data_IF_072551524177
#
_entry.id   IF_072551524177
#
_cell.length_a   1.000
_cell.length_b   1.000
_cell.length_c   1.000
_cell.angle_alpha   90.00
_cell.angle_beta   90.00
_cell.angle_gamma   90.00
#
_symmetry.space_group_name_H-M   'P 1'
#
loop_
_entity.id
_entity.type
_entity.pdbx_description
1 polymer ?
#
# COMPACT_ATOMS: atom_id res chain seq x y z
N UNK A 1 -14.90 15.08 10.69
CA UNK A 1 -14.66 13.34 11.31
C UNK A 1 -13.66 13.54 11.36
N UNK A 2 -12.71 12.60 12.35
CA UNK A 2 -11.36 11.86 12.29
C UNK A 2 -11.70 10.68 11.29
N UNK A 3 -10.75 10.60 10.07
CA UNK A 3 -11.44 9.23 9.61
C UNK A 3 -10.28 8.42 9.96
N UNK A 4 -10.69 7.54 11.30
CA UNK A 4 -10.13 6.94 11.97
C UNK A 4 -10.33 5.38 11.66
N UNK A 5 -11.22 5.05 10.64
CA UNK A 5 -11.33 3.77 9.74
C UNK A 5 -11.20 3.78 8.67
N UNK A 6 -10.50 2.96 7.97
CA UNK A 6 -9.90 2.75 6.35
C UNK A 6 -11.00 1.20 5.88
N UNK A 7 -12.09 0.87 5.78
CA UNK A 7 -12.49 0.04 5.32
C UNK A 7 -11.85 -1.05 3.78
N UNK A 8 -11.66 -1.97 4.31
CA UNK A 8 -11.12 -3.30 3.47
C UNK A 8 -12.54 -3.66 1.92
N UNK A 9 -12.02 -3.26 1.02
CA UNK A 9 -13.04 -3.34 -0.33
C UNK A 9 -12.70 -5.00 -0.86
N UNK A 10 -12.71 -6.26 0.02
CA UNK A 10 -11.97 -7.65 -0.16
C UNK A 10 -13.09 -8.04 -1.43
N UNK A 11 -13.10 -7.26 -2.35
CA UNK A 11 -13.64 -7.94 -3.34
C UNK A 11 -13.45 -8.31 -4.87
N UNK A 12 -13.96 -8.99 -5.18
CA UNK A 12 -13.65 -9.75 -6.82
C UNK A 12 -13.81 -8.81 -8.06
N UNK A 13 -14.80 -7.88 -7.52
CA UNK A 13 -15.74 -7.22 -8.47
C UNK A 13 -15.84 -5.48 -7.86
N UNK A 14 -15.43 -4.85 -9.42
CA UNK A 14 -16.10 -3.27 -8.92
C UNK A 14 -17.51 -3.12 -8.08
N UNK A 15 -18.75 -3.98 -8.96
CA UNK A 15 -19.84 -3.59 -8.51
C UNK A 15 -20.20 -3.73 -6.71
N UNK A 16 -19.94 -4.80 -6.14
CA UNK A 16 -20.15 -5.42 -4.97
C UNK A 16 -19.05 -4.06 -4.10
N UNK A 17 -18.33 -3.48 -4.37
CA UNK A 17 -17.25 -2.71 -3.62
C UNK A 17 -17.68 -1.64 -3.51
N UNK A 18 -18.49 -0.99 -4.92
CA UNK A 18 -18.94 0.42 -4.92
C UNK A 18 -20.24 0.61 -4.05
N UNK A 19 -20.91 -0.44 -4.25
CA UNK A 19 -21.82 -0.63 -3.50
C UNK A 19 -21.68 -0.45 -2.07
N UNK A 20 -20.88 -1.02 -1.36
CA UNK A 20 -21.04 -0.78 0.22
C UNK A 20 -19.80 0.35 0.50
N UNK A 21 -19.26 1.12 -0.95
CA UNK A 21 -19.02 2.81 -0.74
C UNK A 21 -19.94 3.34 -0.25
N UNK A 22 -20.97 3.32 -1.49
CA UNK A 22 -22.36 4.26 -1.42
C UNK A 22 -23.35 3.82 -0.58
N UNK A 23 -23.31 3.09 0.02
CA UNK A 23 -24.26 2.35 1.25
C UNK A 23 -23.44 3.10 2.62
N UNK A 24 -22.01 2.75 3.00
CA UNK A 24 -21.67 3.52 4.28
C UNK A 24 -21.62 4.97 3.84
N UNK A 25 -21.96 5.53 2.78
CA UNK A 25 -22.05 7.71 2.70
C UNK A 25 -21.47 8.48 3.34
N UNK A 26 -21.79 8.85 3.96
CA UNK A 26 -20.58 9.49 4.89
C UNK A 26 -19.96 9.17 5.83
N UNK A 27 -20.66 7.66 6.63
CA UNK A 27 -20.27 7.38 8.15
C UNK A 27 -18.51 6.92 7.97
N UNK A 28 -17.96 6.73 6.11
CA UNK A 28 -16.92 6.35 5.61
C UNK A 28 -16.40 6.70 4.44
N UNK A 29 -15.11 7.42 4.27
CA UNK A 29 -14.69 8.39 3.28
C UNK A 29 -13.35 7.59 3.03
N UNK A 30 -12.91 6.57 3.42
CA UNK A 30 -11.53 6.07 3.45
C UNK A 30 -11.30 4.53 3.06
N UNK A 31 -11.12 4.38 1.80
CA UNK A 31 -11.07 2.92 1.48
C UNK A 31 -9.95 2.28 1.21
N UNK A 32 -9.80 0.90 1.09
CA UNK A 32 -8.66 0.20 0.56
C UNK A 32 -8.51 -0.41 -0.10
N UNK A 33 -7.96 0.01 -1.20
CA UNK A 33 -8.11 -1.05 -2.66
C UNK A 33 -6.79 -2.22 -2.77
N UNK A 34 -7.31 -3.44 -2.31
CA UNK A 34 -5.77 -4.51 -2.28
C UNK A 34 -5.70 -4.74 -3.69
N UNK A 35 -4.72 -5.81 -3.46
CA UNK A 35 -4.43 -6.69 -5.19
C UNK A 35 -5.55 -7.32 -5.58
N UNK A 36 -6.27 -8.24 -5.31
CA UNK A 36 -7.54 -8.96 -5.58
C UNK A 36 -8.25 -7.80 -6.37
N UNK A 37 -8.53 -7.09 -5.90
CA UNK A 37 -9.86 -6.05 -6.37
C UNK A 37 -8.98 -5.25 -7.69
N UNK A 38 -7.69 -4.50 -7.75
CA UNK A 38 -7.32 -3.95 -8.93
C UNK A 38 -6.82 -4.62 -9.55
N UNK A 39 -6.27 -5.87 -9.08
CA UNK A 39 -5.87 -7.06 -10.54
C UNK A 39 -7.25 -6.67 -11.57
N UNK A 40 -8.12 -7.00 -10.75
CA UNK A 40 -9.61 -7.52 -11.46
C UNK A 40 -9.91 -6.20 -12.00
N UNK A 41 -9.81 -4.90 -11.81
CA UNK A 41 -10.63 -3.86 -12.25
C UNK A 41 -9.62 -2.89 -12.92
N UNK A 42 -8.09 -2.40 -12.22
CA UNK A 42 -7.53 -1.67 -12.60
C UNK A 42 -7.33 -0.57 -11.95
N UNK A 43 -7.28 0.67 -12.70
CA UNK A 43 -7.41 1.91 -11.85
C UNK A 43 -8.94 2.66 -12.19
N UNK A 44 -9.97 1.78 -12.51
CA UNK A 44 -11.25 2.12 -13.10
C UNK A 44 -11.80 2.39 -12.01
N UNK A 45 -11.74 0.95 -10.70
CA UNK A 45 -12.54 1.34 -9.77
C UNK A 45 -12.02 2.09 -8.39
N UNK A 46 -10.23 2.62 -8.43
CA UNK A 46 -9.82 3.85 -7.88
C UNK A 46 -10.53 5.17 -8.47
N UNK A 47 -10.36 5.44 -9.52
CA UNK A 47 -11.26 6.70 -10.15
C UNK A 47 -13.05 6.74 -9.73
N UNK A 48 -13.19 5.69 -9.66
CA UNK A 48 -14.52 5.60 -9.23
C UNK A 48 -15.13 5.84 -7.66
N UNK A 49 -13.75 5.80 -7.00
CA UNK A 49 -14.10 5.51 -4.96
C UNK A 49 -13.53 7.52 -5.40
N UNK A 50 -12.53 7.96 -5.87
CA UNK A 50 -12.07 9.41 -6.20
C UNK A 50 -13.32 10.04 -6.29
N UNK A 51 -14.21 10.42 -7.73
CA UNK A 51 -15.06 10.62 -8.18
C UNK A 51 -16.17 10.62 -7.24
N UNK A 52 -16.29 9.67 -5.95
CA UNK A 52 -17.39 9.83 -4.81
C UNK A 52 -17.40 10.75 -3.86
N UNK A 53 -15.67 11.06 -3.64
CA UNK A 53 -15.13 11.88 -3.07
C UNK A 53 -14.34 11.01 -1.76
N UNK A 54 -14.11 9.92 -2.03
CA UNK A 54 -13.36 8.97 -1.31
C UNK A 54 -11.96 9.21 -1.16
N UNK A 55 -11.20 8.67 0.09
CA UNK A 55 -9.75 8.54 -0.01
C UNK A 55 -9.87 7.27 -0.45
N UNK A 56 -8.57 6.72 -1.05
CA UNK A 56 -8.32 5.39 -1.42
C UNK A 56 -6.51 5.34 -0.84
N UNK A 57 -7.10 4.07 -0.21
CA UNK A 57 -5.32 3.58 0.11
C UNK A 57 -5.51 2.32 -0.77
N UNK A 58 -4.49 2.29 -1.85
CA UNK A 58 -3.74 1.12 -2.53
C UNK A 58 -2.64 0.70 -2.10
N UNK A 59 -3.05 -0.72 -1.64
CA UNK A 59 -2.27 -1.37 -1.10
C UNK A 59 -1.99 -2.51 -1.95
N UNK A 60 -0.57 -2.19 -2.71
CA UNK A 60 -0.31 -3.19 -3.81
C UNK A 60 1.10 -3.48 -3.33
N UNK A 61 1.50 -3.51 -2.24
CA UNK A 61 2.59 -3.34 -1.87
C UNK A 61 3.89 -3.40 -2.99
N UNK A 62 4.08 -2.31 -3.45
CA UNK A 62 5.06 -2.12 -4.85
C UNK A 62 6.33 -2.88 -4.63
N UNK A 63 7.28 -3.58 -5.24
CA UNK A 63 8.56 -4.47 -4.80
C UNK A 63 9.30 -4.37 -6.42
N UNK A 64 10.16 -4.00 -6.76
CA UNK A 64 10.73 -3.79 -8.39
C UNK A 64 12.06 -2.96 -8.18
N UNK A 65 12.83 -2.60 -8.92
CA UNK A 65 14.03 -1.92 -9.22
C UNK A 65 13.38 -0.35 -8.70
N UNK A 66 14.39 0.29 -8.14
CA UNK A 66 13.91 2.01 -8.18
C UNK A 66 13.19 2.25 -8.93
N UNK A 67 13.49 2.69 -10.12
CA UNK A 67 12.86 3.81 -11.27
C UNK A 67 11.65 2.84 -11.69
N UNK A 68 11.63 1.37 -11.60
CA UNK A 68 10.00 1.17 -12.08
C UNK A 68 8.88 1.36 -10.62
N UNK A 69 9.49 1.41 -9.44
CA UNK A 69 8.62 1.54 -8.24
C UNK A 69 8.50 3.05 -8.17
N UNK A 70 9.55 3.74 -8.44
CA UNK A 70 9.35 5.30 -8.83
C UNK A 70 7.98 5.60 -9.83
N UNK A 71 8.12 5.28 -10.81
CA UNK A 71 7.52 5.38 -11.77
C UNK A 71 6.11 4.89 -11.38
N UNK A 72 5.50 4.19 -10.81
CA UNK A 72 4.29 3.67 -9.84
C UNK A 72 3.54 4.35 -9.19
N UNK A 73 4.68 4.55 -8.33
CA UNK A 73 4.01 5.62 -7.21
C UNK A 73 3.76 6.78 -7.76
N UNK A 74 4.38 7.92 -8.85
CA UNK A 74 4.02 8.65 -9.39
C UNK A 74 2.78 8.52 -9.42
N UNK A 75 2.34 7.43 -10.87
CA UNK A 75 1.13 6.83 -11.47
C UNK A 75 -0.04 6.90 -10.53
N UNK A 76 0.05 6.29 -8.66
CA UNK A 76 -0.56 6.14 -7.90
C UNK A 76 -0.76 7.50 -7.52
N UNK A 77 -0.09 8.25 -7.68
CA UNK A 77 -0.53 9.88 -7.02
C UNK A 77 -1.51 10.59 -8.13
N UNK A 78 -1.12 10.25 -9.37
CA UNK A 78 -1.88 10.77 -10.79
C UNK A 78 -3.16 10.00 -10.79
N UNK A 79 -3.49 8.88 -9.99
CA UNK A 79 -4.90 8.69 -9.44
C UNK A 79 -5.75 8.67 -8.35
N UNK A 80 -4.88 9.38 -7.98
CA UNK A 80 -5.79 10.41 -6.54
C UNK A 80 -5.82 9.19 -5.44
N UNK A 81 -4.58 8.57 -5.44
CA UNK A 81 -4.20 7.87 -4.03
C UNK A 81 -4.37 8.70 -2.96
N UNK A 82 -4.35 7.96 -2.15
CA UNK A 82 -3.93 8.88 -0.55
C UNK A 82 -2.50 8.31 0.06
N UNK A 83 -3.36 6.70 0.16
CA UNK A 83 -1.51 6.10 0.57
C UNK A 83 -1.47 5.08 -0.50
N UNK A 84 0.08 4.75 -0.52
CA UNK A 84 0.66 3.53 -1.30
C UNK A 84 1.18 2.79 -0.59
N UNK A 85 1.07 1.40 -0.57
CA UNK A 85 2.08 0.25 0.04
C UNK A 85 3.22 -0.05 -0.75
N UNK A 86 4.72 0.14 -0.33
CA UNK A 86 5.77 -0.35 -1.25
C UNK A 86 6.01 -1.47 0.19
N UNK A 87 7.25 -2.26 -0.12
CA UNK A 87 7.92 -3.38 0.10
C UNK A 87 9.13 -2.59 1.06
N UNK A 88 9.48 -2.90 2.64
CA UNK A 88 10.66 -2.36 2.97
C UNK A 88 11.59 -3.03 2.15
N UNK A 89 11.55 -4.15 1.61
CA UNK A 89 12.46 -5.00 2.13
C UNK A 89 13.18 -5.18 0.26
N UNK A 90 12.58 -4.27 -0.53
CA UNK A 90 12.96 -3.81 -1.63
C UNK A 90 14.49 -2.73 -1.70
N UNK A 91 14.66 -2.50 -0.17
CA UNK A 91 15.71 -1.28 0.30
C UNK A 91 15.56 -0.29 -0.07
N UNK A 92 17.03 0.47 0.67
CA UNK A 92 17.01 2.06 0.83
C UNK A 92 17.00 2.89 -0.70
N UNK A 93 17.13 2.19 -1.29
CA UNK A 93 17.99 3.07 -2.69
C UNK A 93 16.23 2.95 -3.88
N UNK A 94 15.85 1.86 -3.58
CA UNK A 94 13.84 1.75 -3.86
C UNK A 94 12.74 2.45 -3.40
N UNK A 95 12.99 2.48 -1.99
CA UNK A 95 12.42 3.38 -0.63
C UNK A 95 12.80 4.99 -1.29
N UNK A 96 13.97 5.57 -1.75
CA UNK A 96 14.02 6.79 -1.73
C UNK A 96 13.74 7.23 -2.96
N UNK A 97 13.47 6.62 -4.00
CA UNK A 97 13.37 6.34 -5.66
C UNK A 97 12.10 6.32 -5.44
N UNK A 98 11.28 5.92 -4.35
CA UNK A 98 9.59 6.00 -4.00
C UNK A 98 9.13 7.40 -3.60
N UNK A 99 9.86 7.72 -2.65
CA UNK A 99 9.89 9.15 -1.40
C UNK A 99 9.69 9.94 -2.28
N UNK A 100 11.31 10.27 -3.26
CA UNK A 100 11.27 11.56 -4.32
C UNK A 100 10.30 11.57 -5.70
N UNK A 101 9.41 10.58 -5.92
CA UNK A 101 8.66 10.34 -7.09
C UNK A 101 6.76 10.66 -6.16
N UNK A 102 6.72 10.63 -4.98
CA UNK A 102 5.27 10.88 -4.24
C UNK A 102 5.10 12.09 -4.26
N UNK A 103 4.02 12.61 -4.67
CA UNK A 103 3.61 13.96 -4.61
C UNK A 103 3.02 14.29 -2.90
N UNK A 104 3.24 15.74 -2.79
CA UNK A 104 2.65 16.03 -1.39
C UNK A 104 0.92 15.25 -0.78
N UNK A 105 0.26 14.62 -1.92
CA UNK A 105 -0.76 14.42 -1.23
C UNK A 105 -0.93 13.27 -1.32
N UNK A 106 0.11 12.28 -1.51
CA UNK A 106 0.20 10.41 -1.54
C UNK A 106 1.52 10.14 0.00
N UNK A 107 0.65 9.59 0.99
CA UNK A 107 1.57 9.35 1.70
C UNK A 107 2.25 7.89 1.65
N UNK A 108 3.59 7.44 1.47
CA UNK A 108 3.65 5.89 1.36
C UNK A 108 3.87 5.15 2.67
N UNK A 109 3.18 3.90 2.61
CA UNK A 109 3.72 2.65 3.75
C UNK A 109 4.60 1.57 3.42
N UNK A 110 5.58 1.68 4.38
CA UNK A 110 6.60 0.69 4.28
C UNK A 110 6.27 -0.36 5.05
N UNK A 111 5.68 -2.25 3.94
CA UNK A 111 5.59 -2.92 4.36
C UNK A 111 6.99 -3.65 4.82
N UNK A 112 6.99 -4.17 6.37
CA UNK A 112 7.96 -4.76 6.75
C UNK A 112 8.39 -6.54 6.63
N UNK A 113 7.49 -6.60 7.54
CA UNK A 113 7.22 -8.52 7.53
C UNK A 113 6.23 -8.76 7.51
N UNK A 114 5.17 -9.62 6.36
CA UNK A 114 4.38 -9.70 6.35
C UNK A 114 3.70 -10.55 7.10
N UNK A 115 2.40 -10.87 7.64
CA UNK A 115 1.89 -11.19 8.90
C UNK A 115 1.82 -12.56 9.23
N UNK A 116 2.23 -13.54 7.38
CA UNK A 116 1.90 -14.45 6.81
C UNK A 116 3.37 -15.76 7.12
N UNK A 117 4.36 -14.45 7.49
CA UNK A 117 5.98 -15.10 7.54
C UNK A 117 6.10 -14.69 8.91
N UNK A 118 6.77 -16.25 9.43
CA UNK A 118 7.73 -16.24 10.89
C UNK A 118 9.20 -16.49 10.45
N UNK A 119 9.75 -16.82 11.57
CA UNK A 119 11.31 -16.62 11.57
C UNK A 119 11.92 -17.47 10.51
N UNK A 120 11.39 -18.79 10.53
CA UNK A 120 11.92 -19.86 10.09
C UNK A 120 11.59 -19.62 8.29
N UNK A 121 10.20 -18.87 7.90
CA UNK A 121 10.15 -18.45 6.24
C UNK A 121 10.83 -17.08 6.17
N UNK A 122 11.13 -16.24 7.00
CA UNK A 122 11.96 -14.99 7.24
C UNK A 122 13.59 -15.75 6.69
N UNK A 123 13.99 -16.46 6.93
CA UNK A 123 15.44 -17.48 7.45
C UNK A 123 15.52 -18.21 5.67
N UNK A 124 14.37 -18.17 5.50
CA UNK A 124 14.69 -19.25 4.04
C UNK A 124 14.87 -18.07 2.98
N UNK A 125 14.10 -17.17 2.89
CA UNK A 125 13.96 -16.45 2.07
C UNK A 125 15.19 -15.04 2.60
N UNK A 126 16.06 -14.64 3.62
CA UNK A 126 17.13 -13.67 3.71
C UNK A 126 18.37 -14.41 3.70
N UNK A 127 18.07 -16.04 3.58
CA UNK A 127 19.61 -16.81 3.52
C UNK A 127 20.33 -16.74 4.78
N UNK A 128 20.02 -15.94 5.94
CA UNK A 128 20.20 -15.48 7.40
C UNK A 128 19.37 -16.64 8.17
N UNK A 129 19.50 -16.80 9.50
CA UNK A 129 19.05 -16.96 10.50
C UNK A 129 18.69 -15.60 11.19
N UNK A 130 17.00 -15.58 11.48
CA UNK A 130 16.18 -14.32 12.17
C UNK A 130 16.04 -15.02 13.05
N UNK A 131 16.53 -14.68 14.19
CA UNK A 131 15.84 -14.77 15.20
C UNK A 131 14.14 -14.53 16.07
N UNK A 132 13.77 -13.72 15.35
CA UNK A 132 12.61 -12.83 16.14
C UNK A 132 12.10 -11.92 15.11
N UNK A 133 11.08 -12.65 14.25
CA UNK A 133 10.30 -11.41 13.07
C UNK A 133 9.95 -10.13 13.06
N UNK A 134 9.59 -9.64 14.97
CA UNK A 134 9.78 -8.64 15.14
C UNK A 134 10.84 -7.54 14.81
N UNK A 135 11.62 -8.08 15.74
CA UNK A 135 12.71 -7.05 15.24
C UNK A 135 13.36 -7.12 14.06
N UNK A 136 12.98 -7.86 13.15
CA UNK A 136 13.12 -7.77 11.80
C UNK A 136 12.19 -6.60 11.06
N UNK A 137 10.96 -6.88 11.65
CA UNK A 137 10.28 -5.65 11.47
C UNK A 137 10.41 -4.34 11.56
N UNK A 138 11.29 -3.96 12.97
CA UNK A 138 11.82 -3.05 13.37
C UNK A 138 12.73 -2.60 12.73
N UNK A 139 13.45 -2.97 12.25
CA UNK A 139 14.58 -3.31 11.16
C UNK A 139 14.41 -2.66 9.86
N UNK A 140 13.52 -3.36 8.96
CA UNK A 140 12.82 -2.79 7.93
C UNK A 140 12.13 -1.27 8.16
N UNK A 141 11.41 -0.98 8.89
CA UNK A 141 10.27 -0.18 9.59
C UNK A 141 11.93 0.96 9.76
N UNK A 142 12.63 1.24 10.47
CA UNK A 142 13.77 2.60 10.84
C UNK A 142 14.58 2.57 9.09
N UNK A 143 14.41 1.48 8.44
CA UNK A 143 15.20 1.89 7.00
C UNK A 143 13.96 2.49 6.32
N UNK A 144 12.80 1.89 6.51
CA UNK A 144 11.89 2.69 5.51
C UNK A 144 11.58 3.99 6.03
N UNK A 145 11.49 4.48 6.86
CA UNK A 145 11.93 5.93 7.63
C UNK A 145 12.80 6.72 7.41
N UNK A 146 14.03 5.74 7.14
CA UNK A 146 14.71 6.98 6.64
C UNK A 146 15.59 7.02 5.28
N UNK A 147 14.23 6.34 4.53
CA UNK A 147 14.32 6.92 3.14
C UNK A 147 13.95 8.35 3.10
N UNK A 148 12.48 8.33 3.71
CA UNK A 148 11.51 9.81 3.03
C UNK A 148 10.11 8.92 3.84
#
# INVERSE_FOLDING_TARGET
MSDRVIVALDFPRAEPALALADRLGPACTFYKVGLELYTAEGAAVVRALCRRGKHVFLDLKLHDIPNTVARATARAGDLGARFLTVHAAGGAAMLEAAAAAAPDTLTLLGVTVLTSLDESGLGAVFGRRVPDAGVEAARLARMARGAG
#
